data_IF_154864157868
#
_entry.id   IF_154864157868
#
_cell.length_a   1.000
_cell.length_b   1.000
_cell.length_c   1.000
_cell.angle_alpha   90.00
_cell.angle_beta   90.00
_cell.angle_gamma   90.00
#
_symmetry.space_group_name_H-M   'P 1'
#
loop_
_entity.id
_entity.type
_entity.pdbx_description
1 polymer ?
#
# COMPACT_ATOMS: atom_id res chain seq x y z
N UNK A 1 14.63 18.20 39.45
CA UNK A 1 14.25 18.35 41.17
C UNK A 1 12.78 17.42 40.84
N UNK A 2 12.21 17.02 39.63
CA UNK A 2 11.21 15.87 39.87
C UNK A 2 11.44 14.56 40.02
N UNK A 3 12.67 14.10 40.38
CA UNK A 3 13.02 12.82 40.58
C UNK A 3 12.78 12.08 42.01
N UNK A 4 12.76 12.89 43.32
CA UNK A 4 12.43 12.66 44.76
C UNK A 4 10.68 12.48 44.85
N UNK A 5 9.94 12.91 44.38
CA UNK A 5 9.25 12.62 44.84
C UNK A 5 8.49 11.46 44.39
N UNK A 6 9.08 11.01 43.29
CA UNK A 6 8.29 9.72 42.43
C UNK A 6 8.98 8.42 43.22
N UNK A 7 10.18 8.92 43.86
CA UNK A 7 11.26 7.91 44.49
C UNK A 7 10.51 7.83 45.97
N UNK A 8 10.18 8.46 46.46
CA UNK A 8 9.16 8.46 47.74
C UNK A 8 8.00 7.79 47.67
N UNK A 9 7.70 8.42 46.95
CA UNK A 9 5.68 7.61 46.61
C UNK A 9 6.06 6.40 46.08
N UNK A 10 6.62 5.62 44.92
CA UNK A 10 7.13 4.54 44.92
C UNK A 10 7.35 3.53 45.98
N UNK A 11 8.30 4.15 46.76
CA UNK A 11 9.11 3.24 48.13
C UNK A 11 7.99 2.91 48.90
N UNK A 12 6.84 3.85 49.00
CA UNK A 12 5.93 4.12 49.87
C UNK A 12 4.58 3.02 49.52
N UNK A 13 4.62 2.92 47.82
CA UNK A 13 3.60 2.20 47.60
C UNK A 13 4.42 0.75 47.75
N UNK A 14 5.29 0.64 47.32
CA UNK A 14 5.98 -0.61 48.09
C UNK A 14 5.86 -1.35 49.23
N UNK A 15 6.15 -0.98 50.45
CA UNK A 15 5.35 -1.03 51.87
C UNK A 15 4.02 -1.27 51.92
N UNK A 16 3.08 -0.53 50.93
CA UNK A 16 1.81 -0.76 51.38
C UNK A 16 1.26 -1.73 50.45
N UNK A 17 1.91 -2.27 49.53
CA UNK A 17 1.88 -3.33 48.92
C UNK A 17 2.13 -4.32 49.52
N UNK A 18 3.67 -4.67 50.43
CA UNK A 18 3.75 -5.33 51.55
C UNK A 18 3.23 -5.04 52.72
N UNK A 19 2.06 -4.63 52.71
CA UNK A 19 0.71 -4.86 53.86
C UNK A 19 1.94 -4.10 55.58
N UNK A 20 2.72 -3.12 54.91
CA UNK A 20 3.89 -2.54 56.16
C UNK A 20 2.82 -1.32 56.39
N UNK A 21 1.43 -0.84 56.33
CA UNK A 21 0.76 0.34 56.39
C UNK A 21 1.39 1.31 57.50
N UNK A 22 2.01 0.83 58.87
CA UNK A 22 2.65 1.45 59.99
C UNK A 22 4.02 2.33 59.54
N UNK A 23 4.74 1.66 58.39
CA UNK A 23 6.01 1.79 58.39
C UNK A 23 5.69 2.83 56.95
N UNK A 24 4.79 3.03 56.46
CA UNK A 24 4.24 3.75 55.09
C UNK A 24 4.08 5.52 55.77
N UNK A 25 3.50 5.06 56.94
CA UNK A 25 2.72 6.42 57.53
C UNK A 25 4.46 7.23 58.38
N UNK A 26 5.06 6.58 58.64
CA UNK A 26 6.65 6.74 59.12
C UNK A 26 7.41 7.42 58.07
N UNK A 27 7.17 6.30 56.79
CA UNK A 27 7.96 6.90 56.16
C UNK A 27 7.56 8.18 55.39
N UNK A 28 6.01 8.52 55.60
CA UNK A 28 5.62 9.58 54.09
C UNK A 28 5.52 10.63 55.39
N UNK A 29 5.26 10.42 56.53
CA UNK A 29 4.99 11.77 57.94
C UNK A 29 6.05 12.22 57.39
N UNK A 30 7.60 11.86 57.48
CA UNK A 30 8.36 12.92 57.58
C UNK A 30 9.13 13.50 56.74
N UNK A 31 8.46 13.57 55.59
CA UNK A 31 8.18 14.38 54.31
C UNK A 31 7.09 15.54 54.18
N UNK A 32 6.30 15.63 55.00
CA UNK A 32 5.11 16.41 55.04
C UNK A 32 4.79 17.53 54.13
N UNK A 33 6.08 18.27 54.73
CA UNK A 33 5.88 19.80 54.35
C UNK A 33 6.41 19.55 52.59
N UNK A 34 7.05 18.34 51.84
CA UNK A 34 7.56 18.64 50.48
C UNK A 34 6.11 18.27 49.77
N UNK A 35 5.37 17.57 49.75
CA UNK A 35 4.47 16.70 49.16
C UNK A 35 3.06 16.70 49.69
N UNK A 36 2.68 18.05 50.69
CA UNK A 36 1.00 18.57 50.95
C UNK A 36 0.61 18.43 50.26
N UNK A 37 0.66 18.66 48.43
CA UNK A 37 -0.13 19.72 47.30
C UNK A 37 -0.23 18.60 46.90
N UNK A 38 0.33 17.17 46.87
CA UNK A 38 0.23 15.72 45.93
C UNK A 38 -0.98 14.74 46.37
N UNK A 39 -2.03 14.92 45.09
CA UNK A 39 -3.05 14.22 46.25
C UNK A 39 -2.62 12.67 46.23
N UNK A 40 -1.90 12.28 45.67
CA UNK A 40 -1.54 10.83 45.70
C UNK A 40 -0.83 10.48 47.29
N UNK A 41 0.21 11.92 47.57
CA UNK A 41 0.38 11.40 48.97
C UNK A 41 -0.50 11.02 50.05
N UNK A 42 -1.59 12.25 50.16
CA UNK A 42 -2.80 12.09 51.04
C UNK A 42 -3.45 10.81 50.44
N UNK A 43 -3.83 10.02 49.22
CA UNK A 43 -4.26 9.26 49.07
C UNK A 43 -3.86 7.89 49.96
N UNK A 44 -2.30 7.79 49.38
CA UNK A 44 -1.12 6.29 49.88
C UNK A 44 -1.56 6.89 51.76
N UNK A 45 -1.52 7.49 52.44
CA UNK A 45 -1.71 7.90 54.18
C UNK A 45 -3.15 7.13 54.39
N UNK A 46 -4.24 7.80 53.43
CA UNK A 46 -5.33 8.16 54.00
C UNK A 46 -5.84 6.41 53.75
N UNK A 47 -5.69 5.96 52.86
CA UNK A 47 -5.28 3.93 52.70
C UNK A 47 -4.81 3.45 53.79
N UNK A 48 -3.46 4.13 54.08
CA UNK A 48 -2.79 2.93 54.86
C UNK A 48 -3.27 3.40 56.38
N UNK A 49 -4.05 4.26 56.88
CA UNK A 49 -4.94 4.52 57.84
C UNK A 49 -5.74 3.90 57.78
N UNK A 50 -6.75 4.15 56.93
CA UNK A 50 -7.70 2.79 56.45
C UNK A 50 -7.78 1.54 57.16
N UNK A 51 -6.71 0.64 56.19
CA UNK A 51 -5.92 -0.70 56.55
C UNK A 51 -5.98 -0.95 57.68
N UNK A 52 -5.41 0.20 58.64
CA UNK A 52 -4.78 0.00 59.94
C UNK A 52 -6.21 0.24 60.82
N UNK A 53 -7.59 0.56 60.23
CA UNK A 53 -8.93 0.54 61.40
C UNK A 53 -8.75 2.36 61.65
N UNK A 54 -8.18 3.09 61.44
CA UNK A 54 -7.66 4.42 62.09
C UNK A 54 -8.68 5.06 60.99
N UNK A 55 -10.01 5.05 61.56
CA UNK A 55 -11.05 5.65 60.00
C UNK A 55 -10.98 7.23 60.43
N UNK A 56 -10.64 7.63 61.61
CA UNK A 56 -10.58 9.30 61.79
C UNK A 56 -9.25 9.72 60.66
N UNK A 57 -8.34 9.38 61.12
CA UNK A 57 -7.30 9.81 60.15
C UNK A 57 -7.52 9.59 58.75
N UNK A 58 -8.50 8.55 58.22
CA UNK A 58 -8.61 7.91 56.92
C UNK A 58 -9.19 9.18 56.42
N UNK A 59 -10.19 9.17 57.15
CA UNK A 59 -11.34 10.51 56.35
C UNK A 59 -10.50 12.48 56.51
N UNK A 60 -9.75 12.20 57.17
CA UNK A 60 -8.95 13.55 57.20
C UNK A 60 -7.92 13.32 55.94
N UNK A 61 -7.03 12.15 55.22
CA UNK A 61 -6.57 12.33 54.36
C UNK A 61 -6.94 11.89 53.22
N UNK A 62 -7.97 10.99 53.25
CA UNK A 62 -9.10 10.55 51.74
C UNK A 62 -9.59 11.73 51.33
N UNK A 63 -10.50 12.58 52.31
CA UNK A 63 -10.96 14.11 52.01
C UNK A 63 -10.11 14.88 51.69
N UNK A 64 -8.35 14.99 51.66
CA UNK A 64 -7.86 16.01 50.89
C UNK A 64 -7.54 15.46 49.48
N UNK A 65 -6.93 13.93 49.98
CA UNK A 65 -6.55 13.41 48.48
C UNK A 65 -7.87 13.84 47.19
N UNK A 66 -9.17 13.50 47.63
CA UNK A 66 -10.08 14.17 46.94
C UNK A 66 -10.08 15.93 46.53
N UNK A 67 -9.94 16.09 47.70
CA UNK A 67 -9.90 18.15 47.16
C UNK A 67 -9.27 18.36 46.17
N UNK A 68 -7.85 17.64 46.52
CA UNK A 68 -6.73 18.16 45.35
C UNK A 68 -6.78 16.99 44.16
N UNK A 69 -7.77 16.17 43.82
CA UNK A 69 -8.42 15.72 42.54
C UNK A 69 -9.84 14.75 42.62
N UNK A 70 -10.62 15.24 42.62
CA UNK A 70 -12.10 14.95 42.41
C UNK A 70 -12.49 14.01 41.28
N UNK A 71 -11.68 13.96 40.14
CA UNK A 71 -11.88 13.22 39.19
C UNK A 71 -11.28 11.46 39.49
N UNK A 72 -10.18 11.29 40.32
CA UNK A 72 -9.75 10.19 41.03
C UNK A 72 -10.63 9.37 41.55
N UNK A 73 -10.67 8.03 40.38
CA UNK A 73 -11.93 6.97 40.57
C UNK A 73 -11.16 6.22 42.00
N UNK A 74 -10.06 6.07 42.10
CA UNK A 74 -9.54 5.33 43.52
C UNK A 74 -9.74 5.81 44.34
N UNK A 75 -9.97 7.31 44.62
CA UNK A 75 -10.25 7.87 45.68
C UNK A 75 -11.53 7.91 46.19
N UNK A 76 -12.37 8.30 45.27
CA UNK A 76 -13.94 7.41 45.34
C UNK A 76 -14.18 6.13 45.83
N UNK A 77 -13.12 5.61 45.39
CA UNK A 77 -14.03 3.91 45.82
C UNK A 77 -13.61 4.17 47.08
N UNK A 78 -11.98 4.26 47.77
CA UNK A 78 -11.50 4.46 48.99
C UNK A 78 -12.31 5.40 50.06
N UNK A 79 -13.26 6.46 49.66
CA UNK A 79 -13.92 7.45 50.02
C UNK A 79 -15.51 6.16 50.75
N UNK A 80 -15.79 5.66 49.35
CA UNK A 80 -16.83 4.54 49.84
C UNK A 80 -16.84 3.69 50.72
N UNK A 81 -15.61 2.89 50.56
CA UNK A 81 -15.22 1.84 51.33
C UNK A 81 -15.28 2.29 52.72
N UNK A 82 -14.33 3.34 53.36
CA UNK A 82 -14.63 4.42 54.28
C UNK A 82 -15.67 4.52 54.97
N UNK A 83 -16.66 5.15 54.07
CA UNK A 83 -18.22 5.20 54.55
C UNK A 83 -18.62 3.98 55.09
N UNK A 84 -18.54 3.17 54.42
CA UNK A 84 -18.78 1.46 54.51
C UNK A 84 -18.44 1.27 56.04
N UNK A 85 -17.10 1.59 56.14
CA UNK A 85 -16.09 0.97 57.50
C UNK A 85 -16.82 2.13 58.67
N UNK A 86 -17.20 3.01 58.30
CA UNK A 86 -18.25 4.16 59.03
C UNK A 86 -19.45 3.40 59.50
N UNK A 87 -20.11 2.58 58.90
CA UNK A 87 -21.45 2.25 59.04
C UNK A 87 -22.53 3.08 58.60
N UNK A 88 -21.89 4.16 57.22
CA UNK A 88 -23.29 4.87 56.69
C UNK A 88 -22.54 4.40 55.28
N UNK A 89 -23.28 2.85 54.99
CA UNK A 89 -23.16 1.93 53.99
C UNK A 89 -24.39 2.67 53.02
N UNK A 90 -25.53 2.95 53.08
CA UNK A 90 -26.38 4.04 52.31
C UNK A 90 -25.33 4.98 51.39
N UNK A 91 -24.77 5.91 52.00
CA UNK A 91 -23.72 6.53 51.43
C UNK A 91 -22.27 6.40 50.36
N UNK A 92 -22.10 4.79 50.89
CA UNK A 92 -20.88 4.14 49.97
C UNK A 92 -21.27 3.58 48.63
N UNK A 93 -23.04 3.30 49.32
CA UNK A 93 -23.77 2.63 47.62
C UNK A 93 -23.85 3.53 46.97
N UNK A 94 -24.88 4.60 47.73
CA UNK A 94 -24.54 6.28 46.60
C UNK A 94 -23.40 6.76 45.62
N UNK A 95 -22.36 6.62 46.28
CA UNK A 95 -20.95 6.83 45.52
C UNK A 95 -20.66 6.09 44.34
N UNK A 96 -20.79 4.42 44.52
CA UNK A 96 -20.71 3.47 43.65
C UNK A 96 -21.54 3.71 42.59
N UNK A 97 -22.80 3.92 42.84
CA UNK A 97 -23.82 3.79 42.08
C UNK A 97 -23.74 5.37 41.05
N UNK A 98 -23.11 6.19 41.53
CA UNK A 98 -22.76 7.55 41.01
C UNK A 98 -21.52 7.28 39.92
N UNK A 99 -20.90 6.33 40.68
CA UNK A 99 -19.08 5.65 39.75
C UNK A 99 -19.42 5.09 38.83
N UNK A 100 -20.73 4.06 38.52
CA UNK A 100 -21.26 3.63 37.32
C UNK A 100 -22.08 4.66 36.27
N UNK A 101 -22.82 5.43 36.99
CA UNK A 101 -23.22 6.42 36.23
C UNK A 101 -22.59 7.13 35.59
N UNK A 102 -21.18 7.65 36.17
CA UNK A 102 -19.87 8.57 35.40
C UNK A 102 -19.12 7.79 34.52
N UNK A 103 -19.72 5.93 34.30
CA UNK A 103 -18.90 5.48 33.65
C UNK A 103 -17.17 5.04 34.33
N UNK A 104 -17.14 5.29 35.17
CA UNK A 104 -15.53 5.25 36.05
C UNK A 104 -15.58 3.80 36.37
N UNK A 105 -14.48 2.85 36.24
CA UNK A 105 -14.26 1.69 36.79
C UNK A 105 -15.36 0.67 37.29
N UNK A 106 -16.72 0.85 36.60
CA UNK A 106 -18.27 -0.02 36.50
C UNK A 106 -17.90 -1.14 37.02
N UNK A 107 -16.78 -2.09 36.75
CA UNK A 107 -16.57 -3.43 37.37
C UNK A 107 -16.39 -3.23 38.89
N UNK A 108 -15.84 -2.61 39.10
CA UNK A 108 -15.58 -2.35 40.77
C UNK A 108 -16.39 -1.95 41.69
N UNK A 109 -17.02 -1.03 41.11
CA UNK A 109 -18.34 -0.41 41.57
C UNK A 109 -19.61 -1.79 41.36
N UNK A 110 -19.47 -2.42 40.50
CA UNK A 110 -20.66 -3.76 40.50
C UNK A 110 -20.16 -4.52 41.83
N UNK A 111 -18.92 -4.71 41.62
CA UNK A 111 -18.34 -5.89 42.30
C UNK A 111 -18.28 -5.55 43.92
N UNK A 112 -18.41 -4.13 44.26
CA UNK A 112 -18.37 -3.52 45.83
C UNK A 112 -19.95 -3.52 46.33
N UNK A 113 -20.72 -3.59 45.04
CA UNK A 113 -22.52 -3.27 45.69
C UNK A 113 -22.73 -5.15 45.41
N UNK A 114 -21.93 -5.78 45.01
CA UNK A 114 -22.59 -7.07 45.03
C UNK A 114 -21.69 -7.34 46.57
N UNK A 115 -20.62 -7.38 47.20
CA UNK A 115 -20.29 -7.86 47.93
C UNK A 115 -20.60 -7.22 49.55
N UNK A 116 -21.47 -5.93 49.29
CA UNK A 116 -21.93 -5.65 50.34
C UNK A 116 -23.45 -5.82 50.41
N UNK A 117 -24.09 -6.12 49.68
CA UNK A 117 -25.29 -6.92 49.47
C UNK A 117 -25.48 -8.31 49.98
N UNK A 118 -24.79 -9.05 49.83
CA UNK A 118 -23.98 -10.37 50.13
C UNK A 118 -23.72 -10.56 51.19
N UNK A 119 -22.75 -10.11 51.78
CA UNK A 119 -21.86 -9.69 53.23
C UNK A 119 -22.03 -8.35 53.65
N UNK A 120 -23.36 -7.91 54.24
CA UNK A 120 -24.07 -6.82 55.11
C UNK A 120 -22.58 -6.78 56.69
N UNK A 121 -22.53 -5.22 56.08
CA UNK A 121 -21.16 -4.84 57.73
C UNK A 121 -21.21 -5.22 58.22
N UNK A 122 -21.09 -5.34 59.57
CA UNK A 122 -21.19 -5.82 61.17
C UNK A 122 -19.81 -4.93 61.69
N UNK A 123 -19.59 -3.87 61.73
CA UNK A 123 -18.86 -3.22 62.53
C UNK A 123 -17.04 -2.92 61.75
N UNK A 124 -16.26 -3.45 62.88
CA UNK A 124 -14.82 -3.33 62.38
C UNK A 124 -14.04 -4.85 61.74
N UNK A 125 -15.33 -5.95 61.76
CA UNK A 125 -15.13 -6.93 61.27
C UNK A 125 -14.83 -7.24 59.72
N UNK A 126 -15.38 -5.72 58.91
CA UNK A 126 -14.90 -5.18 57.93
C UNK A 126 -13.40 -4.89 57.46
N UNK A 127 -12.28 -4.29 58.41
CA UNK A 127 -11.43 -4.07 58.62
C UNK A 127 -10.15 -5.55 58.78
N UNK A 128 -10.91 -6.15 59.29
CA UNK A 128 -9.89 -7.80 59.51
C UNK A 128 -9.66 -8.43 58.33
N UNK A 129 -8.40 -8.58 58.39
CA UNK A 129 -7.74 -9.66 56.81
C UNK A 129 -8.60 -10.45 56.34
N UNK A 130 -9.80 -10.20 55.81
CA UNK A 130 -11.21 -11.20 55.07
C UNK A 130 -10.50 -11.23 54.04
N UNK A 131 -10.41 -11.99 52.87
CA UNK A 131 -9.91 -12.21 50.84
C UNK A 131 -11.34 -11.48 50.53
N UNK A 132 -12.57 -11.76 51.19
CA UNK A 132 -13.25 -10.77 50.11
C UNK A 132 -13.83 -9.53 50.67
N UNK A 133 -13.09 -8.85 51.49
CA UNK A 133 -13.31 -7.08 51.58
C UNK A 133 -11.69 -7.03 50.96
N UNK A 134 -10.91 -7.92 50.90
CA UNK A 134 -9.99 -7.43 50.36
C UNK A 134 -10.26 -6.75 48.92
N UNK A 135 -10.85 -7.19 48.86
CA UNK A 135 -10.91 -7.42 46.66
C UNK A 135 -11.75 -5.78 46.68
N UNK A 136 -11.67 -5.33 47.25
CA UNK A 136 -12.60 -4.10 47.95
C UNK A 136 -12.01 -2.76 47.28
N UNK A 137 -10.55 -2.96 47.75
CA UNK A 137 -9.42 -2.08 47.81
C UNK A 137 -8.72 -1.52 46.61
N UNK A 138 -8.46 -0.33 46.62
CA UNK A 138 -7.38 -0.43 44.98
C UNK A 138 -6.29 -0.36 44.85
N UNK A 139 -6.01 -1.39 44.03
CA UNK A 139 -4.51 -1.46 44.26
C UNK A 139 -3.67 -0.16 43.58
N UNK A 140 -3.10 0.31 44.65
CA UNK A 140 -2.42 1.24 44.46
C UNK A 140 -1.06 1.06 43.24
N UNK A 141 -0.63 1.38 42.18
CA UNK A 141 -0.01 0.84 40.97
C UNK A 141 1.56 2.10 40.98
N UNK A 142 2.57 2.02 41.18
CA UNK A 142 4.06 2.75 40.92
C UNK A 142 3.47 3.56 40.08
N UNK A 143 4.26 4.66 40.18
CA UNK A 143 4.32 5.23 38.55
C UNK A 143 5.73 4.68 38.27
N UNK A 144 6.02 4.05 36.96
CA UNK A 144 7.05 4.02 36.02
C UNK A 144 7.88 5.08 35.73
N UNK A 145 8.80 5.43 36.15
CA UNK A 145 9.00 7.19 35.52
C UNK A 145 9.40 6.62 34.26
N UNK A 146 9.06 8.26 33.68
CA UNK A 146 9.09 8.63 31.77
C UNK A 146 11.04 7.85 31.40
N UNK A 147 11.84 8.05 32.23
CA UNK A 147 13.30 7.26 31.58
C UNK A 147 13.01 6.22 31.65
N UNK A 148 12.39 5.18 31.67
CA UNK A 148 12.04 3.56 31.25
C UNK A 148 11.91 3.67 30.04
N UNK A 149 10.41 4.33 29.67
CA UNK A 149 10.02 4.54 28.55
C UNK A 149 10.48 5.40 27.52
N UNK A 150 11.72 5.85 27.65
CA UNK A 150 12.55 7.47 27.53
C UNK A 150 14.23 5.94 26.95
N UNK A 151 14.10 5.23 27.73
CA UNK A 151 15.41 4.22 27.28
C UNK A 151 14.97 2.98 26.43
N UNK A 152 13.56 2.03 26.71
CA UNK A 152 12.87 0.97 25.80
C UNK A 152 12.57 2.02 24.11
N UNK A 153 12.51 3.49 23.74
CA UNK A 153 12.19 4.05 22.85
C UNK A 153 13.99 4.19 22.56
N UNK A 154 14.62 4.45 22.68
CA UNK A 154 15.76 4.84 22.41
C UNK A 154 16.37 3.41 22.11
N UNK A 155 16.32 2.23 22.53
CA UNK A 155 16.93 0.72 22.41
C UNK A 155 16.03 0.08 20.97
N UNK A 156 14.61 0.37 20.77
CA UNK A 156 14.16 -0.09 19.81
C UNK A 156 14.15 1.13 18.86
N UNK A 157 15.20 1.88 18.49
CA UNK A 157 15.14 3.05 17.83
C UNK A 157 16.61 2.50 17.20
N UNK A 158 17.59 2.36 17.81
CA UNK A 158 18.91 2.09 17.19
C UNK A 158 18.59 -0.04 17.32
N UNK A 159 17.95 -0.46 17.46
CA UNK A 159 17.47 -1.83 16.79
C UNK A 159 16.92 -1.86 15.17
N UNK A 160 16.19 -0.83 15.28
CA UNK A 160 15.33 -0.09 13.70
C UNK A 160 16.34 0.03 12.99
N UNK A 161 17.64 1.53 13.66
CA UNK A 161 18.65 1.71 12.61
C UNK A 161 19.59 0.59 12.27
N UNK A 162 19.56 -0.28 13.40
CA UNK A 162 21.06 -1.60 12.77
C UNK A 162 20.44 -2.58 11.61
N UNK A 163 18.50 -2.61 11.93
CA UNK A 163 18.09 -3.64 11.11
C UNK A 163 18.20 -2.68 9.46
N UNK A 164 17.80 -1.36 9.68
CA UNK A 164 18.07 -0.88 8.12
C UNK A 164 19.01 -0.90 7.72
N UNK A 165 20.21 -0.74 8.35
CA UNK A 165 21.76 -0.89 7.84
C UNK A 165 21.86 -2.56 7.13
N UNK A 166 21.66 -3.36 7.72
CA UNK A 166 21.39 -4.75 7.31
C UNK A 166 20.48 -5.06 6.38
N UNK A 167 19.72 -4.36 6.39
CA UNK A 167 18.82 -4.35 5.44
C UNK A 167 19.48 -3.64 3.54
N UNK A 168 20.04 -2.35 3.92
CA UNK A 168 20.86 -1.71 3.11
C UNK A 168 21.81 -2.49 2.34
N UNK A 169 22.89 -3.19 3.55
CA UNK A 169 23.93 -4.07 3.17
C UNK A 169 23.51 -5.12 2.42
N UNK A 170 22.44 -6.04 2.34
CA UNK A 170 21.83 -7.02 1.90
C UNK A 170 20.99 -6.63 0.45
N UNK A 171 20.60 -5.44 0.27
CA UNK A 171 19.97 -4.80 -0.88
C UNK A 171 21.24 -4.55 -1.93
N UNK A 172 22.56 -4.06 -1.24
CA UNK A 172 23.75 -3.95 -2.21
C UNK A 172 24.07 -5.06 -2.54
N UNK A 173 24.45 -6.12 -1.71
CA UNK A 173 25.28 -7.56 -2.41
C UNK A 173 24.05 -8.15 -3.17
N UNK A 174 22.76 -7.97 -2.90
CA UNK A 174 21.87 -8.67 -4.30
C UNK A 174 21.65 -7.26 -5.31
N UNK A 175 22.39 -6.40 -5.16
CA UNK A 175 22.22 -5.59 -6.68
C UNK A 175 23.77 -5.70 -7.36
N UNK A 176 24.82 -5.80 -6.73
CA UNK A 176 25.93 -6.35 -6.99
C UNK A 176 25.68 -8.18 -7.97
N UNK A 177 24.81 -8.88 -7.35
CA UNK A 177 24.63 -10.09 -7.93
C UNK A 177 23.73 -10.20 -9.04
N UNK A 178 22.50 -9.30 -9.10
CA UNK A 178 21.87 -8.55 -10.37
C UNK A 178 22.87 -8.36 -11.31
N UNK A 179 23.39 -7.41 -10.74
CA UNK A 179 24.49 -7.03 -12.18
C UNK A 179 25.45 -8.08 -12.39
N UNK A 180 25.85 -8.78 -12.06
CA UNK A 180 26.72 -9.99 -12.71
C UNK A 180 25.96 -10.98 -13.49
N UNK A 181 24.82 -11.26 -13.44
CA UNK A 181 23.64 -11.71 -13.87
C UNK A 181 22.90 -11.21 -14.77
N UNK A 182 22.90 -9.90 -15.09
CA UNK A 182 22.27 -9.18 -16.51
C UNK A 182 23.86 -8.67 -17.41
N UNK A 183 25.00 -8.80 -16.76
CA UNK A 183 26.04 -8.57 -17.54
C UNK A 183 26.05 -9.98 -18.52
N UNK A 184 26.17 -11.36 -17.91
CA UNK A 184 26.20 -12.55 -18.57
C UNK A 184 24.87 -12.75 -19.68
N UNK A 185 23.70 -11.69 -19.40
CA UNK A 185 22.61 -12.02 -20.20
C UNK A 185 22.72 -10.89 -21.60
N UNK A 186 23.35 -9.69 -21.08
CA UNK A 186 23.89 -8.53 -22.25
C UNK A 186 25.03 -9.04 -23.42
N UNK A 187 26.01 -9.85 -22.67
CA UNK A 187 27.25 -10.33 -23.85
C UNK A 187 25.89 -11.12 -24.59
N UNK A 188 25.31 -11.91 -24.32
CA UNK A 188 24.70 -12.78 -25.41
C UNK A 188 23.78 -12.00 -26.12
N UNK A 189 22.83 -11.94 -25.66
CA UNK A 189 22.13 -10.50 -25.97
C UNK A 189 22.77 -9.79 -27.42
N UNK A 190 24.17 -9.07 -26.80
CA UNK A 190 24.83 -8.06 -27.65
C UNK A 190 25.24 -8.82 -28.98
N UNK A 191 25.73 -10.77 -28.96
CA UNK A 191 26.30 -11.20 -29.93
C UNK A 191 25.45 -11.19 -31.18
N UNK A 192 24.25 -11.83 -30.18
CA UNK A 192 22.84 -12.27 -31.42
C UNK A 192 22.56 -10.88 -32.37
N UNK A 193 22.63 -9.91 -31.39
CA UNK A 193 22.04 -8.40 -32.09
C UNK A 193 23.51 -8.13 -32.89
N UNK A 194 24.60 -8.22 -32.68
CA UNK A 194 25.44 -8.00 -33.37
C UNK A 194 25.37 -8.94 -35.00
N UNK A 195 25.36 -9.83 -34.98
CA UNK A 195 25.15 -11.04 -36.15
C UNK A 195 23.92 -10.50 -36.77
N UNK A 196 22.86 -9.90 -36.14
CA UNK A 196 21.83 -9.27 -37.21
C UNK A 196 22.10 -8.24 -37.48
N UNK A 197 22.78 -7.28 -37.09
CA UNK A 197 23.07 -6.42 -37.64
C UNK A 197 24.16 -6.12 -38.68
N UNK A 198 24.86 -7.32 -38.86
CA UNK A 198 25.68 -7.39 -39.79
C UNK A 198 24.96 -8.02 -41.31
N UNK A 199 23.86 -8.89 -41.28
CA UNK A 199 22.97 -9.38 -41.87
C UNK A 199 22.46 -8.32 -42.70
N UNK A 200 22.08 -7.38 -41.80
CA UNK A 200 21.29 -6.07 -42.79
C UNK A 200 21.83 -5.11 -43.14
N UNK A 201 23.44 -4.84 -42.77
CA UNK A 201 24.23 -3.78 -43.41
C UNK A 201 24.43 -4.81 -44.77
N UNK A 202 24.85 -6.08 -45.00
CA UNK A 202 24.75 -6.94 -46.70
C UNK A 202 24.02 -6.50 -47.35
N UNK A 203 22.96 -6.09 -46.96
CA UNK A 203 21.78 -5.56 -47.96
C UNK A 203 21.24 -4.23 -48.59
N UNK A 204 22.92 -3.75 -49.50
CA UNK A 204 22.92 -2.60 -49.92
C UNK A 204 21.75 -2.40 -51.19
N UNK A 205 21.66 -1.27 -51.60
CA UNK A 205 21.83 -0.53 -52.90
C UNK A 205 22.47 -0.33 -53.50
N UNK A 206 23.23 -1.00 -54.64
CA UNK A 206 24.10 -0.18 -55.28
C UNK A 206 23.75 0.53 -56.26
N UNK A 207 24.74 1.63 -56.65
CA UNK A 207 24.60 2.65 -57.35
C UNK A 207 24.24 2.61 -58.56
N UNK A 208 24.66 1.81 -59.16
CA UNK A 208 23.77 1.60 -60.78
C UNK A 208 22.83 0.68 -60.65
N UNK A 209 22.01 0.91 -60.12
CA UNK A 209 21.13 -0.47 -59.79
C UNK A 209 18.91 0.60 -60.26
N UNK A 210 18.66 0.11 -61.26
CA UNK A 210 17.42 0.44 -61.08
C UNK A 210 16.57 0.58 -59.62
N UNK A 211 16.36 1.95 -59.64
CA UNK A 211 15.86 2.11 -58.44
C UNK A 211 14.15 2.65 -58.52
N UNK A 212 13.77 3.26 -58.93
CA UNK A 212 12.75 3.49 -60.13
C UNK A 212 11.72 3.00 -60.78
N UNK A 213 10.65 2.68 -60.57
CA UNK A 213 9.56 2.25 -62.07
C UNK A 213 8.92 3.62 -62.68
N UNK A 214 9.18 3.54 -63.63
CA UNK A 214 7.52 4.77 -64.65
C UNK A 214 6.84 4.05 -64.89
N UNK A 215 6.58 2.69 -65.36
CA UNK A 215 5.32 2.34 -66.08
C UNK A 215 5.00 1.23 -64.83
N UNK A 216 3.58 1.60 -64.75
CA UNK A 216 2.83 0.63 -63.72
C UNK A 216 1.71 1.39 -62.97
N UNK A 217 0.95 1.21 -62.01
CA UNK A 217 0.33 1.43 -61.13
C UNK A 217 0.54 1.87 -59.64
N UNK A 218 1.32 3.00 -59.42
CA UNK A 218 1.81 2.98 -57.41
C UNK A 218 0.51 3.87 -56.91
N UNK A 219 0.52 3.16 -55.91
CA UNK A 219 -0.28 4.30 -54.47
C UNK A 219 0.70 5.59 -54.16
N UNK A 220 2.09 5.00 -54.22
CA UNK A 220 2.89 6.06 -53.45
C UNK A 220 4.11 6.26 -54.83
N UNK A 221 4.35 7.71 -55.06
CA UNK A 221 4.87 8.44 -55.83
C UNK A 221 6.06 8.93 -55.39
N UNK A 222 7.58 7.99 -55.05
CA UNK A 222 8.53 9.08 -54.85
C UNK A 222 9.56 8.79 -55.27
N UNK A 223 10.67 9.98 -54.75
CA UNK A 223 11.77 10.11 -55.69
C UNK A 223 12.93 9.05 -55.04
N UNK A 224 14.01 8.97 -55.75
CA UNK A 224 15.09 8.48 -55.84
C UNK A 224 15.89 8.36 -54.07
N UNK A 225 15.80 9.92 -53.67
CA UNK A 225 16.54 10.09 -52.19
C UNK A 225 15.24 9.52 -51.20
N UNK A 226 14.44 9.86 -51.72
CA UNK A 226 13.50 9.42 -50.56
C UNK A 226 12.90 7.78 -50.45
N UNK A 227 13.44 7.18 -51.51
CA UNK A 227 13.75 5.46 -51.36
C UNK A 227 14.93 4.76 -50.98
N UNK A 228 15.74 6.01 -51.18
CA UNK A 228 17.04 5.41 -50.66
C UNK A 228 16.81 6.07 -48.66
N UNK A 229 15.97 7.11 -48.59
CA UNK A 229 16.64 7.10 -47.23
C UNK A 229 15.43 6.42 -46.58
N UNK A 230 13.96 6.24 -47.12
CA UNK A 230 13.23 4.95 -46.54
C UNK A 230 14.13 4.31 -46.03
N UNK A 231 14.71 3.15 -47.19
CA UNK A 231 15.39 2.13 -47.06
C UNK A 231 16.60 2.13 -46.37
N UNK A 232 17.46 3.17 -45.86
CA UNK A 232 17.83 3.37 -44.80
C UNK A 232 17.25 3.73 -43.18
N UNK A 233 16.16 3.89 -43.27
CA UNK A 233 15.08 4.28 -42.33
C UNK A 233 14.89 2.78 -41.47
N UNK A 234 14.68 1.70 -42.20
CA UNK A 234 14.10 0.18 -42.40
C UNK A 234 15.47 -0.26 -41.76
N UNK A 235 16.64 -0.10 -41.94
CA UNK A 235 17.47 -0.86 -41.38
C UNK A 235 18.00 -0.13 -39.99
N UNK A 236 17.88 1.04 -40.06
CA UNK A 236 18.00 1.74 -38.68
C UNK A 236 16.85 1.28 -37.67
N UNK A 237 15.85 1.28 -38.09
CA UNK A 237 14.67 0.94 -37.12
C UNK A 237 14.97 -0.69 -36.89
N UNK A 238 15.23 -1.51 -37.51
CA UNK A 238 15.24 -3.15 -37.41
C UNK A 238 16.49 -2.79 -36.35
N UNK A 239 17.81 -2.22 -36.32
CA UNK A 239 19.14 -2.27 -35.73
C UNK A 239 18.79 -1.91 -34.20
N UNK A 240 17.62 -0.85 -34.17
CA UNK A 240 17.75 -0.20 -33.07
C UNK A 240 16.49 -1.30 -32.65
N UNK A 241 15.87 -2.70 -32.89
CA UNK A 241 14.50 -3.15 -32.63
C UNK A 241 13.09 -2.28 -32.45
N UNK A 242 13.10 -1.08 -33.35
CA UNK A 242 11.51 -0.84 -33.61
C UNK A 242 11.47 -0.97 -34.66
N UNK A 243 10.82 -2.39 -34.46
CA UNK A 243 9.92 -3.13 -35.54
C UNK A 243 8.98 -2.77 -36.24
N UNK A 244 8.30 -2.38 -35.55
CA UNK A 244 6.58 -1.87 -36.00
C UNK A 244 7.07 -0.31 -36.79
N UNK A 245 8.31 0.57 -36.83
CA UNK A 245 8.18 1.41 -37.44
C UNK A 245 9.31 1.22 -38.83
N UNK A 246 10.00 -0.19 -38.45
CA UNK A 246 10.74 -0.24 -39.60
C UNK A 246 9.26 -1.47 -40.61
N UNK A 247 8.50 -2.03 -40.38
CA UNK A 247 7.25 -2.46 -40.64
C UNK A 247 6.38 -1.50 -41.82
N UNK A 248 6.50 -0.30 -41.01
CA UNK A 248 5.98 0.84 -42.05
C UNK A 248 6.25 1.60 -43.02
N UNK A 249 7.59 1.44 -43.03
CA UNK A 249 8.78 1.81 -43.88
C UNK A 249 8.79 0.99 -45.13
N UNK A 250 8.79 -0.10 -44.62
CA UNK A 250 9.17 -1.12 -45.87
C UNK A 250 7.64 -1.40 -46.55
N UNK A 251 6.07 -1.00 -45.75
CA UNK A 251 5.10 -1.50 -46.38
C UNK A 251 4.99 0.31 -47.49
N UNK A 252 5.68 1.08 -46.69
CA UNK A 252 5.50 2.58 -47.72
C UNK A 252 6.76 2.32 -49.23
N UNK A 253 7.91 1.03 -49.23
CA UNK A 253 8.61 0.50 -50.25
C UNK A 253 7.78 0.05 -51.13
N UNK A 254 6.73 -1.08 -50.81
CA UNK A 254 6.17 -1.87 -51.55
C UNK A 254 4.69 -1.40 -52.11
N UNK A 255 4.45 -0.82 -51.75
CA UNK A 255 3.18 0.44 -52.19
C UNK A 255 3.40 1.66 -52.79
N UNK A 256 4.85 2.04 -52.98
CA UNK A 256 5.45 3.00 -54.22
C UNK A 256 5.92 2.80 -55.33
N UNK A 257 6.40 3.57 -56.16
CA UNK A 257 7.28 3.32 -57.25
C UNK A 257 8.64 3.18 -57.43
N UNK A 258 8.91 2.09 -56.45
CA UNK A 258 10.00 1.76 -56.12
C UNK A 258 10.56 0.48 -57.59
N UNK A 259 11.59 0.12 -57.40
CA UNK A 259 11.74 -1.54 -58.43
C UNK A 259 11.68 -2.10 -58.12
N UNK A 260 11.20 -2.89 -58.60
CA UNK A 260 11.12 -4.53 -58.36
C UNK A 260 12.44 -5.67 -57.60
N UNK A 261 13.38 -4.92 -57.93
CA UNK A 261 14.80 -5.26 -57.11
C UNK A 261 14.94 -4.27 -55.50
N UNK A 262 14.28 -3.20 -55.67
CA UNK A 262 14.12 -2.70 -54.36
C UNK A 262 13.35 -2.93 -53.75
N UNK A 263 11.64 -3.32 -53.86
CA UNK A 263 10.67 -3.87 -53.07
C UNK A 263 10.90 -5.47 -52.64
N UNK A 264 11.62 -6.64 -53.51
CA UNK A 264 12.43 -7.62 -52.77
C UNK A 264 13.00 -7.64 -51.88
N UNK A 265 14.46 -6.53 -51.56
CA UNK A 265 15.25 -6.21 -50.63
C UNK A 265 14.21 -5.74 -49.54
N UNK A 266 13.39 -5.04 -49.85
CA UNK A 266 12.56 -4.66 -48.44
C UNK A 266 11.60 -5.60 -47.85
N UNK A 267 11.29 -7.08 -48.53
CA UNK A 267 10.23 -8.09 -48.45
C UNK A 267 11.56 -8.90 -47.49
N UNK A 268 12.69 -8.69 -48.01
CA UNK A 268 13.91 -9.64 -47.29
C UNK A 268 13.81 -8.68 -45.67
N UNK A 269 13.82 -7.51 -46.02
CA UNK A 269 14.30 -6.86 -44.57
C UNK A 269 13.01 -7.30 -43.51
N UNK A 270 11.58 -7.45 -44.11
CA UNK A 270 10.56 -7.45 -43.33
C UNK A 270 10.78 -8.67 -42.69
N UNK A 271 11.31 -9.57 -43.01
CA UNK A 271 11.86 -11.08 -42.30
C UNK A 271 12.75 -11.28 -40.84
N UNK A 272 13.60 -10.27 -40.53
CA UNK A 272 13.86 -9.73 -39.28
C UNK A 272 12.76 -9.40 -38.54
N UNK A 273 12.05 -8.49 -39.20
CA UNK A 273 11.10 -7.98 -38.13
C UNK A 273 9.88 -9.05 -36.92
N UNK A 274 10.09 -9.34 -36.06
CA UNK A 274 9.55 -10.36 -34.94
C UNK A 274 7.99 -9.91 -34.32
N UNK A 275 7.03 -10.71 -34.10
CA UNK A 275 6.24 -10.83 -33.13
C UNK A 275 6.36 -9.76 -32.24
N UNK A 276 5.63 -8.61 -31.64
CA UNK A 276 5.97 -8.47 -30.19
C UNK A 276 5.04 -8.95 -29.05
N UNK A 277 5.93 -9.00 -27.61
CA UNK A 277 5.31 -9.43 -26.69
C UNK A 277 4.34 -8.55 -25.57
N UNK A 278 3.16 -8.71 -25.70
CA UNK A 278 2.46 -7.47 -25.01
C UNK A 278 2.60 -7.04 -23.84
N UNK A 279 3.83 -7.52 -22.99
CA UNK A 279 4.07 -6.68 -21.60
C UNK A 279 5.56 -5.74 -22.21
N UNK A 280 6.46 -6.20 -23.02
CA UNK A 280 7.40 -5.10 -23.40
C UNK A 280 6.68 -4.08 -25.03
N UNK A 281 6.04 -4.39 -25.47
CA UNK A 281 5.62 -3.57 -26.71
C UNK A 281 4.90 -2.12 -26.02
N UNK A 282 5.68 -1.17 -26.60
CA UNK A 282 5.04 0.14 -26.45
C UNK A 282 5.01 1.42 -26.77
N UNK A 283 4.93 0.87 -28.43
CA UNK A 283 5.41 1.51 -29.26
C UNK A 283 3.63 2.40 -29.90
N UNK A 284 3.19 3.63 -30.30
CA UNK A 284 2.00 4.28 -29.51
C UNK A 284 2.09 4.65 -30.87
N UNK A 285 0.49 4.10 -32.07
CA UNK A 285 0.22 5.14 -33.19
C UNK A 285 -1.06 5.05 -32.84
N UNK A 286 -1.71 5.93 -33.46
CA UNK A 286 -2.97 6.81 -33.58
C UNK A 286 -4.21 6.30 -35.13
N UNK A 287 -4.99 5.36 -34.56
CA UNK A 287 -6.08 4.95 -35.40
C UNK A 287 -6.63 6.17 -36.48
N UNK A 288 -6.54 7.45 -35.65
CA UNK A 288 -6.96 8.43 -37.20
C UNK A 288 -6.16 8.37 -37.92
N UNK A 289 -4.50 8.07 -37.98
CA UNK A 289 -3.38 8.61 -38.33
C UNK A 289 -3.91 7.00 -39.74
N UNK A 290 -4.23 6.23 -39.11
CA UNK A 290 -3.98 4.76 -40.08
C UNK A 290 -5.17 4.91 -40.78
N UNK A 291 -6.44 5.55 -40.34
CA UNK A 291 -7.11 5.00 -41.16
C UNK A 291 -7.07 6.70 -42.33
N UNK A 292 -6.26 7.43 -42.26
CA UNK A 292 -5.35 8.28 -43.13
C UNK A 292 -4.86 7.66 -44.71
N UNK A 293 -3.59 6.42 -44.11
CA UNK A 293 -3.10 6.37 -45.18
C UNK A 293 -3.03 4.32 -44.65
N UNK A 294 -4.05 3.24 -44.66
CA UNK A 294 -4.00 2.33 -44.27
C UNK A 294 -3.15 1.20 -44.99
N UNK A 295 -2.78 1.37 -45.95
CA UNK A 295 -1.88 0.67 -46.70
C UNK A 295 -0.06 0.80 -46.18
N UNK A 296 0.09 1.53 -45.53
CA UNK A 296 1.47 1.64 -44.75
C UNK A 296 1.47 1.59 -43.41
N UNK A 297 0.18 0.86 -43.09
CA UNK A 297 -0.22 0.22 -41.75
C UNK A 297 -0.27 -1.03 -42.09
N UNK A 298 -0.33 -1.27 -42.78
CA UNK A 298 -1.00 -3.11 -43.22
C UNK A 298 0.16 -3.78 -42.22
N UNK A 299 -0.28 -4.70 -41.32
CA UNK A 299 0.83 -5.47 -40.88
C UNK A 299 1.24 -5.34 -39.79
N UNK A 300 1.05 -4.25 -39.39
CA UNK A 300 1.95 -3.14 -37.81
C UNK A 300 0.52 -3.51 -36.55
N UNK A 301 1.37 -3.47 -35.67
CA UNK A 301 1.47 -3.78 -34.51
C UNK A 301 0.64 -2.49 -33.64
N UNK A 302 -0.30 -2.80 -32.70
CA UNK A 302 -1.29 -1.47 -32.16
C UNK A 302 -1.62 -2.15 -30.64
N UNK A 303 -0.83 -1.35 -29.69
CA UNK A 303 -1.63 -1.87 -28.69
C UNK A 303 -2.37 -0.57 -28.14
N UNK A 304 -3.81 -0.56 -27.88
CA UNK A 304 -5.18 0.47 -27.47
C UNK A 304 -5.61 -0.31 -26.24
N UNK A 305 -6.50 0.77 -25.63
CA UNK A 305 -7.24 0.52 -24.60
C UNK A 305 -8.82 1.34 -25.33
N UNK A 306 -9.68 0.42 -25.03
CA UNK A 306 -11.19 0.82 -25.29
C UNK A 306 -12.35 0.24 -25.35
N UNK A 307 -13.36 0.33 -25.52
CA UNK A 307 -14.45 -0.34 -25.08
C UNK A 307 -15.06 -1.28 -26.18
N UNK A 308 -15.47 -2.75 -25.81
CA UNK A 308 -15.97 -3.71 -26.93
C UNK A 308 -17.66 -3.24 -27.33
N UNK A 309 -17.78 -3.28 -28.35
CA UNK A 309 -18.97 -2.62 -28.49
C UNK A 309 -19.93 -4.19 -29.95
N UNK A 310 -21.27 -3.93 -30.46
CA UNK A 310 -21.63 -4.94 -31.19
C UNK A 310 -20.73 -6.40 -31.41
N UNK A 311 -21.02 -7.24 -29.95
CA UNK A 311 -20.42 -8.57 -30.65
C UNK A 311 -21.01 -9.31 -31.74
N UNK A 312 -20.01 -10.00 -32.52
CA UNK A 312 -20.89 -11.42 -33.44
C UNK A 312 -20.26 -12.33 -33.61
N UNK A 313 -20.52 -13.45 -33.12
CA UNK A 313 -20.06 -14.61 -33.40
C UNK A 313 -20.27 -15.51 -34.70
N UNK A 314 -18.84 -15.86 -35.61
CA UNK A 314 -19.20 -16.13 -36.92
C UNK A 314 -17.97 -17.40 -36.92
N UNK A 315 -18.41 -18.76 -37.34
CA UNK A 315 -17.85 -19.80 -37.61
C UNK A 315 -16.18 -20.26 -36.65
N UNK A 316 -16.16 -20.03 -35.20
CA UNK A 316 -15.29 -19.84 -34.31
C UNK A 316 -14.26 -18.38 -34.36
N UNK A 317 -14.85 -17.42 -35.19
CA UNK A 317 -14.18 -16.09 -34.68
C UNK A 317 -14.72 -15.21 -34.40
N UNK A 318 -15.35 -14.67 -33.27
CA UNK A 318 -15.60 -13.15 -32.81
C UNK A 318 -15.24 -12.40 -33.32
N UNK A 319 -16.04 -11.52 -34.14
CA UNK A 319 -15.88 -9.82 -34.24
C UNK A 319 -16.72 -8.79 -33.28
N UNK A 320 -16.24 -7.61 -33.53
CA UNK A 320 -16.86 -6.69 -32.51
C UNK A 320 -16.46 -5.11 -32.75
N UNK A 321 -16.78 -4.28 -32.54
CA UNK A 321 -16.18 -3.11 -32.66
C UNK A 321 -15.62 -2.55 -31.60
N UNK A 322 -14.52 -2.02 -31.54
CA UNK A 322 -13.93 -1.99 -30.80
C UNK A 322 -13.56 -0.20 -30.46
N UNK A 323 -13.75 0.41 -29.63
CA UNK A 323 -14.16 2.01 -29.28
C UNK A 323 -13.13 2.18 -28.84
N UNK A 324 -11.82 2.69 -29.42
CA UNK A 324 -10.29 3.14 -29.36
C UNK A 324 -10.58 3.94 -28.12
N UNK A 325 -10.19 4.71 -27.49
CA UNK A 325 -9.57 5.57 -26.54
C UNK A 325 -11.02 6.04 -25.39
N UNK A 326 -11.93 4.91 -25.56
CA UNK A 326 -13.51 5.73 -25.01
C UNK A 326 -12.95 5.55 -23.28
N UNK A 327 -12.45 4.91 -22.76
CA UNK A 327 -11.42 4.59 -21.15
C UNK A 327 -10.82 6.23 -20.47
N UNK A 328 -10.73 7.08 -21.44
CA UNK A 328 -10.05 8.52 -20.87
C UNK A 328 -10.78 9.18 -21.35
N UNK A 329 -12.00 9.38 -21.73
CA UNK A 329 -13.42 10.59 -22.57
C UNK A 329 -12.90 11.01 -23.72
N UNK A 330 -12.02 10.68 -24.46
CA UNK A 330 -11.48 10.59 -25.50
C UNK A 330 -11.95 9.35 -26.89
N UNK A 331 -12.73 9.73 -27.58
CA UNK A 331 -13.00 8.57 -28.44
C UNK A 331 -12.33 8.78 -29.42
N UNK A 332 -11.18 7.92 -30.01
CA UNK A 332 -10.21 8.33 -31.03
C UNK A 332 -10.76 8.14 -32.20
N UNK A 333 -11.53 6.61 -32.27
CA UNK A 333 -12.09 5.46 -33.07
C UNK A 333 -12.70 4.61 -32.80
N UNK A 334 -13.40 4.18 -34.13
CA UNK A 334 -14.15 2.53 -34.00
C UNK A 334 -13.14 2.02 -35.26
N UNK A 335 -13.11 0.73 -34.34
CA UNK A 335 -12.45 -0.44 -35.72
C UNK A 335 -12.80 -1.86 -35.37
N UNK A 336 -12.94 -2.03 -36.59
CA UNK A 336 -13.70 -3.82 -36.47
C UNK A 336 -12.67 -4.69 -35.93
N UNK A 337 -12.71 -5.49 -35.07
CA UNK A 337 -11.74 -6.43 -34.36
C UNK A 337 -12.07 -7.79 -34.80
N UNK A 338 -11.26 -8.83 -34.88
CA UNK A 338 -11.49 -9.87 -35.07
C UNK A 338 -10.46 -10.48 -34.06
N UNK A 339 -11.23 -11.95 -33.90
CA UNK A 339 -10.54 -12.91 -32.72
C UNK A 339 -10.68 -14.35 -33.06
N UNK A 340 -9.89 -15.32 -33.42
CA UNK A 340 -9.54 -16.58 -33.39
C UNK A 340 -9.78 -17.27 -31.94
N UNK A 341 -9.39 -16.87 -31.25
CA UNK A 341 -9.08 -17.92 -29.73
C UNK A 341 -10.39 -17.65 -28.75
N UNK A 342 -10.41 -18.62 -27.80
CA UNK A 342 -11.46 -18.36 -26.97
C UNK A 342 -11.35 -17.45 -25.81
N UNK A 343 -11.91 -16.43 -25.55
CA UNK A 343 -11.96 -15.54 -24.75
C UNK A 343 -13.53 -15.70 -24.37
N UNK A 344 -13.69 -15.39 -22.96
CA UNK A 344 -14.82 -14.81 -22.47
C UNK A 344 -15.19 -12.93 -22.48
N UNK A 345 -15.76 -12.13 -23.08
CA UNK A 345 -15.88 -10.78 -23.63
C UNK A 345 -17.04 -10.62 -23.57
N UNK A 346 -17.72 -9.71 -22.89
CA UNK A 346 -19.19 -9.44 -23.21
C UNK A 346 -19.07 -7.75 -23.21
N UNK A 347 -20.66 -7.12 -23.80
CA UNK A 347 -20.65 -6.11 -24.18
C UNK A 347 -20.04 -5.19 -23.22
N UNK A 348 -19.53 -3.89 -23.13
CA UNK A 348 -18.82 -2.90 -22.24
C UNK A 348 -18.13 -3.41 -21.69
N UNK A 349 -17.41 -4.43 -21.90
CA UNK A 349 -16.11 -4.81 -21.73
C UNK A 349 -14.88 -3.42 -21.64
N UNK A 350 -14.15 -2.91 -20.82
CA UNK A 350 -12.63 -2.12 -21.30
C UNK A 350 -11.77 -3.32 -21.55
N UNK A 351 -11.16 -3.09 -22.28
CA UNK A 351 -9.96 -3.57 -22.26
C UNK A 351 -9.09 -3.08 -23.21
N UNK A 352 -7.72 -3.79 -22.38
CA UNK A 352 -6.58 -3.15 -23.47
C UNK A 352 -6.13 -4.68 -24.62
N UNK A 353 -5.61 -3.99 -25.44
CA UNK A 353 -5.82 -5.10 -27.32
C UNK A 353 -4.56 -4.64 -27.95
N UNK A 354 -3.70 -5.63 -27.79
CA UNK A 354 -2.50 -5.84 -28.45
C UNK A 354 -3.06 -6.71 -29.21
N UNK A 355 -2.84 -6.06 -31.13
CA UNK A 355 -3.75 -6.41 -32.23
C UNK A 355 -3.10 -5.90 -33.53
N UNK A 356 -3.26 -6.64 -34.34
CA UNK A 356 -2.12 -6.24 -35.65
C UNK A 356 -3.34 -6.07 -37.06
N UNK A 357 -3.38 -4.29 -37.41
CA UNK A 357 -4.00 -4.20 -38.13
C UNK A 357 -3.78 -4.98 -39.48
N UNK A 358 -4.77 -5.43 -40.31
CA UNK A 358 -5.17 -5.51 -41.18
C UNK A 358 -6.10 -4.71 -42.63
N UNK A 359 -5.26 -4.65 -43.64
CA UNK A 359 -6.29 -3.76 -44.57
C UNK A 359 -6.24 -4.46 -45.86
N UNK A 360 -7.33 -4.69 -46.28
CA UNK A 360 -7.75 -5.40 -47.21
C UNK A 360 -8.01 -4.42 -48.48
N UNK A 361 -7.10 -4.38 -49.85
CA UNK A 361 -7.10 -3.27 -50.20
C UNK A 361 -9.03 -3.87 -51.47
N UNK A 362 -8.83 -4.61 -52.07
CA UNK A 362 -10.14 -4.84 -52.24
C UNK A 362 -11.57 -4.26 -52.05
N UNK A 363 -11.67 -4.56 -51.09
CA UNK A 363 -12.94 -4.12 -49.83
C UNK A 363 -13.02 -2.75 -49.54
N UNK A 364 -11.97 -2.20 -49.13
CA UNK A 364 -11.24 -1.12 -48.96
C UNK A 364 -11.72 -1.01 -46.98
N UNK A 365 -11.09 -2.49 -46.30
CA UNK A 365 -11.54 -2.74 -45.01
C UNK A 365 -10.00 -2.37 -44.28
N UNK A 366 -10.54 -2.18 -43.18
CA UNK A 366 -9.77 -1.65 -42.05
C UNK A 366 -10.04 -2.79 -40.82
N UNK A 367 -9.32 -3.61 -40.52
CA UNK A 367 -9.66 -4.84 -39.70
C UNK A 367 -8.41 -4.83 -38.44
N UNK A 368 -9.13 -4.92 -37.16
CA UNK A 368 -7.82 -5.08 -35.65
C UNK A 368 -7.49 -6.74 -36.05
N UNK A 369 -6.85 -7.41 -36.10
CA UNK A 369 -6.82 -8.66 -35.98
C UNK A 369 -6.10 -8.84 -34.29
N UNK A 370 -7.32 -9.13 -33.43
CA UNK A 370 -6.52 -9.40 -32.28
C UNK A 370 -5.62 -10.64 -31.28
N UNK A 371 -4.73 -9.97 -31.23
CA UNK A 371 -3.11 -11.54 -30.90
C UNK A 371 -3.58 -11.96 -29.30
N UNK A 372 -3.79 -10.06 -27.99
CA UNK A 372 -4.22 -10.56 -26.98
C UNK A 372 -5.08 -9.92 -26.29
N UNK A 373 -5.90 -9.62 -25.90
CA UNK A 373 -6.82 -8.94 -24.92
C UNK A 373 -6.90 -9.54 -23.44
N UNK A 374 -6.74 -8.01 -22.70
CA UNK A 374 -6.60 -7.86 -21.13
C UNK A 374 -8.03 -7.05 -20.73
N UNK A 375 -8.38 -7.93 -19.74
CA UNK A 375 -9.37 -6.81 -19.13
C UNK A 375 -9.11 -5.77 -18.35
N UNK A 376 -9.41 -4.75 -18.34
CA UNK A 376 -9.32 -3.67 -17.71
C UNK A 376 -10.36 -3.55 -16.36
N UNK A 377 -10.37 -3.62 -15.26
CA UNK A 377 -11.40 -2.93 -14.18
C UNK A 377 -11.43 -1.67 -13.91
N UNK A 378 -12.26 -0.99 -14.10
CA UNK A 378 -12.94 0.21 -14.16
C UNK A 378 -12.77 0.52 -12.88
N UNK A 379 -11.24 1.30 -12.71
CA UNK A 379 -11.67 2.11 -10.87
C UNK A 379 -13.19 2.91 -11.01
N UNK A 380 -13.78 2.42 -9.45
CA UNK A 380 -14.80 3.42 -9.28
C UNK A 380 -14.03 4.41 -8.78
N UNK A 381 -14.54 5.33 -9.53
CA UNK A 381 -14.02 7.09 -8.82
C UNK A 381 -15.55 7.35 -7.84
#
# INVERSE_FOLDING_TARGET
METAPKKLINKSINYYNSHKYADVIKLIEKEIFFYKDYYIYHYILGMSYLRMGNLGNAQIYLKKAYTLNPTEADVKQSIAILLAAQGKEDKAIQIWLKMIEDNQEIKRSELSLEIIRKHPIQGTLFLTKNKIYDKLFPKIKVEKGENFYKLTKIILSIVSISFLLIAIFSFTNFKENIKLIINNSQTNIKKTINNVATYIDDIKINDKEKIKNYEGQFVFILTETEIKNSFQKIKSHLKNGKDNFARIEINKILNSNASESIKLKAKNLASFISSPDFITFDDFLILKEIKKNPLIYSDVYVKWEGIINNIEKKNNTTYFDFYVGYNKDILEGIITTKINFDIEINFKDCVEILGQIKYEYNTNTLLLNAITIRKIKKEKE
#
